data_IF_800494024545
#
_entry.id   IF_800494024545
#
_cell.length_a   1.000
_cell.length_b   1.000
_cell.length_c   1.000
_cell.angle_alpha   90.00
_cell.angle_beta   90.00
_cell.angle_gamma   90.00
#
_symmetry.space_group_name_H-M   'P 1'
#
loop_
_entity.id
_entity.type
_entity.pdbx_description
1 polymer ?
#
# COMPACT_ATOMS: atom_id res chain seq x y z
N UNK A 1 -18.35 -31.98 -25.17
CA UNK A 1 -19.05 -32.16 -23.92
C UNK A 1 -18.57 -32.58 -22.95
N UNK A 2 -18.31 -31.22 -22.26
CA UNK A 2 -17.83 -31.42 -20.64
C UNK A 2 -18.24 -30.48 -19.88
N UNK A 3 -19.34 -30.72 -19.37
CA UNK A 3 -19.55 -29.55 -17.98
C UNK A 3 -19.40 -28.62 -17.75
N UNK A 4 -20.14 -27.40 -18.85
CA UNK A 4 -20.37 -26.04 -18.83
C UNK A 4 -21.22 -25.96 -17.39
N UNK A 5 -21.84 -26.62 -16.65
CA UNK A 5 -22.58 -26.68 -15.56
C UNK A 5 -21.62 -25.47 -14.14
N UNK A 6 -21.18 -24.97 -13.93
CA UNK A 6 -20.80 -24.15 -12.90
C UNK A 6 -21.58 -22.81 -12.79
N UNK A 7 -22.73 -23.08 -11.83
CA UNK A 7 -23.48 -22.36 -10.74
C UNK A 7 -23.28 -21.16 -11.07
N UNK A 8 -24.09 -20.72 -11.80
CA UNK A 8 -24.81 -18.87 -11.76
C UNK A 8 -24.35 -18.35 -10.18
N UNK A 9 -23.75 -18.05 -9.52
CA UNK A 9 -23.32 -17.55 -8.46
C UNK A 9 -24.68 -16.60 -7.63
N UNK A 10 -25.32 -17.13 -6.77
CA UNK A 10 -26.95 -16.08 -6.14
C UNK A 10 -26.52 -14.91 -6.36
N UNK A 11 -26.79 -13.61 -7.10
CA UNK A 11 -26.76 -12.22 -6.50
C UNK A 11 -27.26 -11.79 -5.54
N UNK A 12 -26.84 -11.20 -4.08
CA UNK A 12 -27.55 -10.54 -3.15
C UNK A 12 -28.00 -11.38 -1.72
N UNK A 13 -26.66 -11.35 -1.10
CA UNK A 13 -27.53 -11.64 0.85
C UNK A 13 -27.10 -10.29 1.83
N UNK A 14 -27.67 -9.96 2.49
CA UNK A 14 -27.22 -9.47 3.68
C UNK A 14 -26.71 -10.45 4.86
N UNK A 15 -25.39 -10.09 5.71
CA UNK A 15 -24.48 -10.78 5.94
C UNK A 15 -23.53 -11.85 5.20
N UNK A 16 -22.52 -12.08 6.11
CA UNK A 16 -21.23 -12.08 5.19
C UNK A 16 -20.66 -12.95 4.39
N UNK A 17 -20.17 -12.51 3.48
CA UNK A 17 -18.87 -13.14 2.76
C UNK A 17 -19.42 -14.23 2.37
N UNK A 18 -19.48 -14.82 1.41
CA UNK A 18 -19.02 -16.01 0.38
C UNK A 18 -18.03 -16.40 1.25
N UNK A 19 -18.24 -17.38 1.95
CA UNK A 19 -16.75 -17.81 2.11
C UNK A 19 -15.61 -18.25 1.48
N UNK A 20 -14.47 -17.27 1.02
CA UNK A 20 -13.67 -17.52 0.08
C UNK A 20 -13.94 -17.07 -1.40
N UNK A 21 -14.66 -16.11 -1.55
CA UNK A 21 -15.08 -15.21 -2.67
C UNK A 21 -14.69 -14.17 -2.40
N UNK A 22 -13.79 -13.30 -3.10
CA UNK A 22 -13.37 -11.66 -3.06
C UNK A 22 -14.52 -10.78 -3.59
N UNK A 23 -14.96 -10.08 -3.15
CA UNK A 23 -16.50 -9.24 -3.56
C UNK A 23 -16.33 -7.79 -4.07
N UNK A 24 -17.19 -7.36 -4.56
CA UNK A 24 -17.11 -5.66 -4.78
C UNK A 24 -18.75 -5.25 -4.62
N UNK A 25 -18.71 -4.05 -4.08
CA UNK A 25 -19.42 -2.86 -4.17
C UNK A 25 -20.10 -2.66 -4.93
N UNK A 26 -21.54 -2.98 -5.65
CA UNK A 26 -22.09 -2.08 -6.13
C UNK A 26 -23.65 -1.82 -6.05
N UNK A 27 -23.76 -0.49 -5.87
CA UNK A 27 -25.23 -0.20 -5.50
C UNK A 27 -25.56 -0.23 -3.82
N UNK A 28 -24.95 -0.42 -2.85
CA UNK A 28 -25.05 -0.98 -2.00
C UNK A 28 -24.87 -2.54 -1.75
N UNK A 29 -25.17 -3.19 -2.80
CA UNK A 29 -25.10 -4.64 -2.91
C UNK A 29 -23.37 -5.10 -2.97
N UNK A 30 -23.74 -6.32 -2.55
CA UNK A 30 -22.24 -7.49 -2.50
C UNK A 30 -22.40 -8.03 -3.39
N UNK A 31 -21.34 -7.95 -4.62
CA UNK A 31 -21.55 -8.82 -5.49
C UNK A 31 -19.96 -9.38 -5.75
N UNK A 32 -20.36 -10.97 -5.69
CA UNK A 32 -18.59 -12.03 -6.38
C UNK A 32 -17.98 -11.08 -7.22
N UNK A 33 -16.79 -10.97 -7.75
CA UNK A 33 -15.89 -10.98 -8.57
C UNK A 33 -16.41 -11.96 -9.79
N UNK A 34 -16.50 -12.92 -9.98
CA UNK A 34 -17.01 -13.88 -11.12
C UNK A 34 -18.22 -13.24 -11.54
N UNK A 35 -19.08 -13.05 -10.87
CA UNK A 35 -20.58 -12.93 -11.12
C UNK A 35 -20.50 -11.18 -11.96
N UNK A 36 -19.50 -10.51 -11.31
CA UNK A 36 -19.31 -8.71 -11.69
C UNK A 36 -18.58 -9.33 -13.17
N UNK A 37 -18.38 -10.06 -13.50
CA UNK A 37 -16.92 -9.51 -14.47
C UNK A 37 -17.83 -10.80 -15.71
N UNK A 38 -18.79 -11.20 -15.43
CA UNK A 38 -20.00 -12.00 -16.36
C UNK A 38 -20.84 -11.00 -16.62
N UNK A 39 -21.31 -10.48 -16.06
CA UNK A 39 -22.11 -9.23 -16.34
C UNK A 39 -21.38 -8.33 -17.41
N UNK A 40 -20.29 -7.84 -16.63
CA UNK A 40 -19.29 -7.19 -18.16
C UNK A 40 -19.09 -7.84 -19.12
N UNK A 41 -18.61 -9.24 -19.16
CA UNK A 41 -19.17 -9.52 -20.45
C UNK A 41 -19.86 -9.96 -21.25
N UNK A 42 -21.41 -10.13 -20.88
CA UNK A 42 -22.66 -9.52 -21.92
C UNK A 42 -22.49 -8.34 -22.40
N UNK A 43 -21.82 -6.96 -21.51
CA UNK A 43 -22.14 -6.03 -22.10
C UNK A 43 -20.97 -5.79 -23.51
N UNK A 44 -19.80 -6.10 -23.14
CA UNK A 44 -18.46 -7.33 -24.41
C UNK A 44 -19.15 -7.62 -25.32
N UNK A 45 -19.62 -8.92 -24.85
CA UNK A 45 -21.16 -9.41 -26.13
C UNK A 45 -21.83 -8.68 -26.79
N UNK A 46 -21.96 -7.94 -26.89
CA UNK A 46 -22.98 -6.38 -27.28
C UNK A 46 -24.50 -7.15 -26.65
N UNK A 47 -24.99 -8.01 -25.52
CA UNK A 47 -26.07 -7.55 -24.83
C UNK A 47 -26.99 -6.81 -24.90
N UNK A 48 -27.91 -6.60 -24.85
CA UNK A 48 -28.82 -5.48 -24.08
C UNK A 48 -28.54 -5.66 -22.47
N UNK A 49 -29.06 -4.69 -21.57
CA UNK A 49 -29.13 -4.42 -20.35
C UNK A 49 -30.52 -5.30 -20.02
N UNK A 50 -31.91 -5.71 -20.54
CA UNK A 50 -32.38 -6.76 -20.50
C UNK A 50 -32.36 -8.07 -20.78
N UNK A 51 -31.71 -8.31 -21.79
CA UNK A 51 -30.90 -9.79 -21.84
C UNK A 51 -30.20 -10.08 -20.80
N UNK A 52 -28.85 -9.18 -20.53
CA UNK A 52 -28.23 -9.65 -19.09
C UNK A 52 -29.09 -9.90 -17.58
N UNK A 53 -29.98 -9.24 -17.35
CA UNK A 53 -30.97 -9.00 -16.57
C UNK A 53 -31.95 -10.11 -16.31
N UNK A 54 -32.88 -10.94 -17.73
CA UNK A 54 -33.05 -11.86 -17.76
C UNK A 54 -32.25 -13.17 -17.71
N UNK A 55 -30.79 -13.00 -18.05
CA UNK A 55 -30.03 -14.38 -17.82
C UNK A 55 -29.69 -14.29 -16.51
N UNK A 56 -29.22 -13.54 -15.80
CA UNK A 56 -29.32 -13.49 -14.39
C UNK A 56 -30.31 -14.21 -13.40
N UNK A 57 -31.30 -13.53 -13.93
CA UNK A 57 -32.64 -14.19 -13.44
C UNK A 57 -33.04 -15.03 -13.60
N UNK A 58 -32.96 -16.08 -14.33
CA UNK A 58 -32.86 -17.41 -15.00
C UNK A 58 -32.31 -17.91 -13.62
N UNK A 59 -31.27 -18.08 -12.85
CA UNK A 59 -30.56 -18.68 -12.36
C UNK A 59 -30.57 -18.01 -10.66
N UNK A 60 -30.81 -17.20 -10.19
CA UNK A 60 -30.98 -15.95 -9.42
C UNK A 60 -32.66 -16.27 -8.58
N UNK A 61 -33.70 -16.66 -9.54
CA UNK A 61 -34.81 -16.18 -8.90
C UNK A 61 -35.55 -14.77 -9.79
N UNK A 62 -36.90 -14.46 -9.27
CA UNK A 62 -37.38 -13.86 -9.75
C UNK A 62 -37.23 -12.73 -7.99
N UNK A 63 -36.89 -12.92 -7.21
CA UNK A 63 -37.02 -12.71 -5.66
C UNK A 63 -35.98 -11.18 -5.88
N UNK A 64 -35.06 -11.37 -6.44
CA UNK A 64 -33.85 -10.61 -6.38
C UNK A 64 -33.95 -9.93 -7.77
N UNK A 65 -34.81 -9.99 -8.60
CA UNK A 65 -35.35 -9.34 -9.86
C UNK A 65 -34.94 -7.45 -9.53
N UNK A 66 -35.48 -7.09 -8.52
CA UNK A 66 -34.68 -5.41 -8.21
C UNK A 66 -33.67 -5.17 -8.08
N UNK A 67 -32.46 -5.72 -7.15
CA UNK A 67 -31.30 -5.99 -7.38
C UNK A 67 -30.45 -5.97 -7.97
N UNK A 68 -31.14 -7.20 -9.24
CA UNK A 68 -30.28 -7.56 -10.53
C UNK A 68 -30.22 -6.40 -11.33
N UNK A 69 -31.61 -6.06 -11.30
CA UNK A 69 -31.64 -5.14 -12.76
C UNK A 69 -31.08 -3.73 -12.02
N UNK A 70 -30.84 -3.18 -10.98
CA UNK A 70 -29.56 -2.03 -10.19
C UNK A 70 -28.34 -1.96 -10.39
N UNK A 71 -28.12 -3.72 -10.12
CA UNK A 71 -26.45 -3.84 -10.25
C UNK A 71 -26.54 -3.98 -12.21
N UNK A 72 -26.88 -4.80 -12.55
CA UNK A 72 -26.63 -4.72 -14.50
C UNK A 72 -26.43 -3.80 -14.82
N UNK A 73 -27.67 -2.18 -14.36
CA UNK A 73 -27.82 -1.11 -14.85
C UNK A 73 -26.40 0.02 -14.47
N UNK A 74 -25.94 -0.36 -13.13
CA UNK A 74 -24.91 0.08 -12.75
C UNK A 74 -23.71 -0.30 -13.52
N UNK A 75 -23.09 -1.59 -13.63
CA UNK A 75 -22.14 -2.13 -14.05
C UNK A 75 -22.29 -2.07 -16.06
N UNK A 76 -23.34 -1.97 -16.73
CA UNK A 76 -23.46 -1.27 -18.18
C UNK A 76 -23.08 0.35 -17.93
N UNK A 77 -23.65 1.08 -17.20
CA UNK A 77 -23.32 2.19 -17.33
C UNK A 77 -21.96 3.02 -17.47
N UNK A 78 -21.32 2.12 -15.98
CA UNK A 78 -20.00 2.06 -16.04
C UNK A 78 -18.70 1.70 -17.56
N UNK A 79 -19.42 0.38 -18.01
CA UNK A 79 -18.95 -0.09 -19.16
C UNK A 79 -19.13 0.99 -20.24
N UNK A 80 -20.28 1.37 -20.29
CA UNK A 80 -20.88 2.91 -21.49
C UNK A 80 -19.78 3.83 -21.17
N UNK A 81 -19.47 4.21 -19.87
CA UNK A 81 -18.57 5.70 -19.76
C UNK A 81 -17.53 5.39 -19.73
N UNK A 82 -16.96 3.87 -19.91
CA UNK A 82 -15.41 3.27 -19.74
C UNK A 82 -15.32 3.66 -21.74
N UNK A 83 -16.27 3.16 -22.53
CA UNK A 83 -16.18 2.50 -23.88
C UNK A 83 -16.76 3.89 -24.88
N UNK A 84 -17.07 4.89 -24.11
CA UNK A 84 -17.55 6.03 -24.94
C UNK A 84 -16.63 7.39 -25.25
N UNK A 85 -16.35 7.41 -26.61
CA UNK A 85 -15.51 7.77 -26.74
C UNK A 85 -15.51 9.35 -26.80
N UNK A 86 -14.75 10.12 -25.77
CA UNK A 86 -14.73 11.92 -25.59
C UNK A 86 -15.44 12.50 -26.54
N UNK A 87 -16.64 12.37 -26.91
CA UNK A 87 -17.23 13.08 -28.35
C UNK A 87 -18.11 14.20 -27.88
N UNK A 88 -17.45 15.12 -27.12
CA UNK A 88 -18.20 16.58 -27.08
C UNK A 88 -16.95 17.51 -27.78
N UNK A 89 -16.90 17.69 -28.64
CA UNK A 89 -16.50 18.80 -29.79
C UNK A 89 -17.61 19.89 -28.68
N UNK A 90 -17.48 21.34 -28.14
CA UNK A 90 -17.95 22.73 -28.17
C UNK A 90 -17.14 23.10 -29.57
N UNK A 91 -18.58 23.41 -29.91
CA UNK A 91 -18.53 24.41 -31.10
C UNK A 91 -18.05 25.90 -30.66
N UNK A 92 -17.23 26.43 -31.15
CA UNK A 92 -17.21 28.00 -32.01
C UNK A 92 -17.74 28.70 -31.00
N UNK A 93 -16.50 29.13 -29.51
CA UNK A 93 -16.39 30.09 -29.32
C UNK A 93 -14.59 30.08 -28.76
N UNK A 94 -14.11 30.93 -29.17
CA UNK A 94 -12.78 31.57 -29.07
C UNK A 94 -12.38 31.64 -27.65
N UNK A 95 -11.47 30.40 -26.80
CA UNK A 95 -11.25 30.72 -25.70
C UNK A 95 -10.01 29.97 -25.79
N UNK A 96 -9.02 30.94 -25.52
CA UNK A 96 -7.54 30.46 -25.91
C UNK A 96 -6.61 29.30 -25.39
N UNK A 97 -6.09 27.89 -25.71
CA UNK A 97 -5.80 26.89 -24.95
C UNK A 97 -5.15 27.61 -23.59
N UNK A 98 -6.51 26.76 -22.72
CA UNK A 98 -6.17 26.76 -21.02
C UNK A 98 -5.78 25.18 -20.76
N UNK A 99 -4.72 24.87 -21.16
CA UNK A 99 -3.78 23.66 -20.54
C UNK A 99 -4.52 23.56 -19.09
N UNK A 100 -4.30 22.01 -18.88
CA UNK A 100 -5.13 21.83 -17.48
C UNK A 100 -4.55 22.17 -16.06
N UNK A 101 -5.56 22.94 -15.71
CA UNK A 101 -4.91 23.63 -14.62
C UNK A 101 -5.01 22.10 -13.19
N UNK A 102 -4.39 21.11 -13.65
CA UNK A 102 -4.45 19.68 -12.51
C UNK A 102 -2.82 19.74 -13.20
N UNK A 103 -1.74 19.95 -13.68
CA UNK A 103 -0.61 20.00 -14.01
C UNK A 103 0.27 19.99 -12.37
N UNK A 104 -0.46 21.24 -12.07
CA UNK A 104 0.26 21.76 -10.85
C UNK A 104 -0.30 20.93 -9.64
N UNK A 105 -1.47 19.70 -9.75
CA UNK A 105 -1.56 19.40 -8.09
C UNK A 105 -0.44 17.85 -8.28
N UNK A 106 -0.75 17.41 -9.87
CA UNK A 106 0.70 16.28 -9.97
C UNK A 106 1.58 16.36 -10.01
N UNK A 107 2.17 17.76 -10.29
CA UNK A 107 3.55 17.93 -9.99
C UNK A 107 3.98 18.66 -8.78
N UNK A 108 3.17 19.13 -8.05
CA UNK A 108 3.37 19.71 -6.91
C UNK A 108 3.34 18.03 -5.58
N UNK A 109 2.45 17.10 -6.07
CA UNK A 109 2.44 15.71 -5.25
C UNK A 109 4.00 15.20 -5.71
N UNK A 110 4.33 14.97 -6.89
CA UNK A 110 5.44 14.58 -7.49
C UNK A 110 6.63 15.03 -6.64
N UNK A 111 6.82 16.69 -6.50
CA UNK A 111 7.29 16.98 -5.64
C UNK A 111 7.76 16.92 -4.64
N UNK A 112 6.28 17.10 -3.84
CA UNK A 112 6.21 16.66 -2.66
C UNK A 112 6.91 15.56 -2.09
N UNK A 113 6.62 14.18 -3.00
CA UNK A 113 6.90 13.39 -2.68
C UNK A 113 8.96 12.72 -2.92
N UNK A 114 9.06 13.76 -3.76
CA UNK A 114 10.60 14.13 -4.29
C UNK A 114 11.38 14.61 -2.83
N UNK A 115 10.47 15.43 -1.82
CA UNK A 115 11.17 16.17 -0.82
C UNK A 115 11.24 15.13 0.47
N UNK A 116 9.94 14.35 0.51
CA UNK A 116 9.95 13.23 1.36
C UNK A 116 11.06 12.25 0.81
N UNK A 117 11.08 11.81 0.17
CA UNK A 117 12.28 11.18 0.03
C UNK A 117 13.34 11.21 0.32
N UNK A 118 13.85 12.59 -0.50
CA UNK A 118 15.16 13.24 0.66
C UNK A 118 15.48 13.29 1.86
N UNK A 119 14.39 13.89 2.55
CA UNK A 119 14.05 13.88 3.84
C UNK A 119 14.12 12.91 4.73
N UNK A 120 14.01 11.22 3.95
CA UNK A 120 14.05 9.94 4.42
C UNK A 120 15.05 9.67 3.68
N UNK A 121 16.05 9.78 3.45
CA UNK A 121 17.37 9.43 3.01
C UNK A 121 18.26 10.23 3.84
N UNK A 122 18.09 11.56 3.82
CA UNK A 122 19.19 12.76 4.99
C UNK A 122 19.21 11.47 6.47
N UNK A 123 17.72 11.49 6.80
CA UNK A 123 17.03 10.89 8.14
C UNK A 123 18.14 9.49 8.43
N UNK A 124 17.79 8.47 6.92
CA UNK A 124 18.99 7.64 7.10
C UNK A 124 20.28 7.31 7.24
N UNK A 125 20.58 8.39 6.17
CA UNK A 125 22.07 9.12 6.74
C UNK A 125 22.58 9.24 7.86
N UNK A 126 21.89 10.08 8.42
CA UNK A 126 21.95 10.64 9.93
C UNK A 126 22.21 9.37 11.21
N UNK A 127 21.14 8.49 10.99
CA UNK A 127 20.76 7.26 11.41
C UNK A 127 22.55 6.49 11.58
N UNK A 128 22.65 6.34 10.51
CA UNK A 128 23.75 5.58 9.89
C UNK A 128 25.35 5.99 10.98
N UNK A 129 25.41 7.74 10.39
CA UNK A 129 26.52 7.97 11.09
C UNK A 129 26.12 8.23 12.69
N UNK A 130 25.08 7.94 13.48
CA UNK A 130 24.98 7.68 14.68
C UNK A 130 25.49 6.31 15.15
N UNK A 131 25.15 5.50 13.96
CA UNK A 131 25.63 4.29 14.68
C UNK A 131 26.80 3.63 14.60
N UNK A 132 27.84 4.34 13.23
CA UNK A 132 29.30 4.50 13.09
C UNK A 132 29.80 5.25 14.91
N UNK A 133 29.63 6.39 15.31
CA UNK A 133 29.91 6.70 16.42
C UNK A 133 29.74 5.65 17.29
N UNK A 134 28.37 5.13 17.85
CA UNK A 134 28.49 4.14 18.66
C UNK A 134 29.27 2.48 18.85
N UNK A 135 29.19 2.67 17.18
CA UNK A 135 30.72 1.73 17.15
C UNK A 135 32.27 1.77 17.65
N UNK A 136 32.20 3.00 17.10
CA UNK A 136 34.14 3.78 17.69
C UNK A 136 33.88 3.87 19.12
N UNK A 137 32.99 4.15 20.00
CA UNK A 137 32.79 4.09 21.54
C UNK A 137 32.72 2.64 22.06
N UNK A 138 32.10 1.59 21.20
CA UNK A 138 32.42 0.74 22.22
C UNK A 138 33.93 -0.65 21.76
N UNK A 139 34.41 0.52 20.41
CA UNK A 139 36.16 -0.25 20.28
C UNK A 139 37.08 0.31 21.07
N UNK A 140 36.70 1.86 21.88
CA UNK A 140 37.58 2.60 22.73
C UNK A 140 37.38 1.72 23.86
N UNK A 141 35.66 1.59 24.31
CA UNK A 141 35.96 0.74 25.69
C UNK A 141 36.67 -0.55 25.59
N UNK A 142 36.66 -1.60 24.83
CA UNK A 142 37.14 -2.48 24.52
C UNK A 142 38.36 -2.46 24.72
N UNK A 143 39.16 -1.25 24.10
CA UNK A 143 40.57 -1.02 24.10
C UNK A 143 40.97 -0.60 25.56
N UNK A 144 39.97 0.05 26.44
CA UNK A 144 39.93 0.03 27.72
C UNK A 144 40.21 -0.96 28.51
N UNK A 145 39.72 -1.94 28.20
CA UNK A 145 39.55 -3.16 28.97
C UNK A 145 41.16 -3.93 28.84
N UNK A 146 41.28 -3.79 27.47
CA UNK A 146 42.67 -4.84 27.21
C UNK A 146 43.57 -4.21 27.86
N UNK A 147 43.49 -2.75 28.29
CA UNK A 147 44.79 -2.07 28.84
C UNK A 147 44.56 -2.37 30.33
N UNK A 148 43.92 -2.24 30.97
CA UNK A 148 43.36 -2.78 32.21
C UNK A 148 43.68 -4.38 32.56
N UNK A 149 43.74 -4.66 31.56
CA UNK A 149 44.29 -6.12 31.35
C UNK A 149 45.84 -6.20 31.87
N UNK A 150 46.16 -5.42 31.06
CA UNK A 150 47.58 -5.64 30.70
C UNK A 150 48.90 -4.74 31.94
N UNK A 151 47.85 -3.65 32.68
CA UNK A 151 48.27 -3.12 33.77
C UNK A 151 47.89 -3.83 34.58
N UNK A 152 49.31 -4.06 35.73
CA UNK A 152 49.71 -5.12 36.97
C UNK A 152 48.95 -3.92 37.82
N UNK A 153 47.40 -3.93 37.65
CA UNK A 153 46.74 -2.84 38.84
C UNK A 153 46.44 -3.33 39.78
N UNK A 154 45.97 -2.70 41.23
CA UNK A 154 45.10 -3.91 42.55
C UNK A 154 43.96 -3.78 41.46
N UNK A 155 44.06 -5.04 42.72
CA UNK A 155 43.02 -5.92 42.16
C UNK A 155 41.74 -5.64 42.44
N UNK A 156 41.20 -4.56 43.62
CA UNK A 156 40.32 -3.88 43.81
C UNK A 156 40.23 -2.92 43.07
N UNK A 157 40.96 -2.27 42.65
CA UNK A 157 41.01 -0.67 41.86
C UNK A 157 40.71 -1.49 40.44
N UNK A 158 40.84 -2.31 39.73
CA UNK A 158 40.65 -3.07 38.75
C UNK A 158 39.36 -3.37 38.33
N UNK A 159 38.68 -3.92 39.88
CA UNK A 159 37.52 -4.27 39.84
C UNK A 159 36.61 -3.17 39.72
N UNK A 160 36.78 -2.17 40.40
CA UNK A 160 35.67 -0.72 40.49
C UNK A 160 36.17 0.06 38.35
N UNK A 161 37.30 -0.22 38.61
CA UNK A 161 37.30 0.41 36.86
C UNK A 161 36.11 -0.30 35.90
N UNK A 162 36.50 -1.61 35.91
CA UNK A 162 35.83 -2.61 34.91
C UNK A 162 34.30 -2.22 35.48
N UNK A 163 33.78 -2.24 36.27
CA UNK A 163 32.28 -2.12 36.65
C UNK A 163 32.09 -0.90 35.82
N UNK A 164 32.45 -0.02 36.26
CA UNK A 164 32.09 1.37 35.30
C UNK A 164 32.44 1.32 33.95
N UNK A 165 33.58 0.54 32.99
CA UNK A 165 33.27 0.50 31.91
C UNK A 165 32.10 -0.65 31.61
N UNK A 166 31.75 -1.38 32.69
CA UNK A 166 30.48 -2.14 31.66
C UNK A 166 29.30 -1.75 32.24
N UNK A 167 29.05 -0.56 32.62
CA UNK A 167 28.33 -0.02 32.78
C UNK A 167 27.90 1.34 31.70
N UNK A 168 28.85 1.73 31.22
CA UNK A 168 29.45 2.22 30.16
C UNK A 168 28.99 1.44 28.88
N UNK A 169 29.50 0.38 28.29
CA UNK A 169 29.38 -0.34 27.55
C UNK A 169 27.71 -0.99 27.78
N UNK A 170 26.97 -1.18 28.65
CA UNK A 170 25.44 -1.47 28.51
C UNK A 170 25.07 -0.01 28.22
N UNK A 171 25.15 1.04 28.46
CA UNK A 171 24.58 2.37 27.69
C UNK A 171 24.49 2.47 26.13
N UNK A 172 26.18 1.98 25.61
CA UNK A 172 26.38 1.56 24.46
C UNK A 172 25.75 0.88 23.72
N UNK A 173 25.40 -0.37 24.37
CA UNK A 173 24.73 -1.09 23.44
C UNK A 173 22.96 -1.14 23.54
N UNK A 174 22.51 -0.50 24.76
CA UNK A 174 21.27 0.10 24.86
C UNK A 174 20.88 1.05 23.64
N UNK A 175 21.70 1.63 23.09
CA UNK A 175 21.29 3.04 22.29
C UNK A 175 21.81 2.57 21.03
N UNK A 176 22.57 1.54 20.85
CA UNK A 176 22.87 0.56 19.91
C UNK A 176 21.55 0.42 19.08
N UNK A 177 20.77 -0.28 20.31
CA UNK A 177 19.41 -1.18 20.14
C UNK A 177 18.28 0.18 19.21
N UNK A 178 18.14 1.37 20.05
CA UNK A 178 17.76 2.17 19.43
C UNK A 178 17.68 2.92 18.01
N UNK A 179 18.82 2.98 18.00
CA UNK A 179 19.56 3.29 16.57
C UNK A 179 19.68 2.07 15.44
N UNK A 180 19.69 1.11 15.68
CA UNK A 180 19.22 0.22 14.65
C UNK A 180 17.69 -0.24 14.37
N UNK A 181 16.84 -0.07 15.47
CA UNK A 181 15.59 0.38 15.05
C UNK A 181 15.58 1.37 14.00
N UNK A 182 15.56 3.14 14.56
CA UNK A 182 15.60 4.26 13.89
C UNK A 182 16.19 3.58 12.77
N UNK A 183 17.29 2.77 12.13
CA UNK A 183 17.87 2.72 10.59
C UNK A 183 17.11 1.96 9.97
N UNK A 184 16.71 0.83 10.64
CA UNK A 184 15.48 0.07 9.68
C UNK A 184 14.04 0.75 9.20
N UNK A 185 13.71 1.78 10.20
CA UNK A 185 12.66 2.51 9.97
C UNK A 185 12.73 3.17 9.00
N UNK A 186 13.76 4.26 9.27
CA UNK A 186 14.37 5.06 7.90
C UNK A 186 14.52 4.39 6.88
N UNK A 187 14.90 2.77 6.62
CA UNK A 187 15.21 2.33 5.41
C UNK A 187 13.74 1.78 4.61
N UNK A 188 13.02 1.39 5.86
CA UNK A 188 11.99 1.31 5.22
C UNK A 188 10.76 2.40 5.00
N UNK A 189 11.06 3.33 5.09
CA UNK A 189 10.49 4.90 4.75
C UNK A 189 11.08 5.04 3.55
N UNK A 190 12.27 4.52 3.41
CA UNK A 190 12.99 5.47 2.05
C UNK A 190 12.81 4.14 1.04
N UNK A 191 12.14 3.12 0.69
CA UNK A 191 11.99 1.97 0.48
C UNK A 191 10.61 2.53 -0.42
N UNK A 192 9.81 2.75 0.59
CA UNK A 192 8.85 3.59 0.27
C UNK A 192 8.22 4.56 -0.53
N UNK A 193 9.00 5.41 -0.17
CA UNK A 193 8.88 6.84 -1.06
C UNK A 193 9.49 6.57 -2.40
N UNK A 194 10.85 5.85 -2.74
CA UNK A 194 11.50 5.38 -3.68
C UNK A 194 10.14 4.58 -5.04
N UNK A 195 9.39 3.65 -4.24
CA UNK A 195 8.06 3.01 -5.07
C UNK A 195 7.25 3.79 -5.11
N UNK A 196 6.48 5.28 -4.70
CA UNK A 196 5.88 5.94 -5.29
C UNK A 196 5.77 6.99 -6.22
N UNK A 197 7.57 6.79 -6.69
CA UNK A 197 8.22 8.04 -7.53
C UNK A 197 8.80 6.78 -8.98
N UNK A 198 8.36 6.06 -8.81
CA UNK A 198 8.92 5.01 -9.48
C UNK A 198 7.67 4.50 -10.09
#
# INVERSE_FOLDING_TARGET
>A
MASESSTFWVVTAPEPNFDEIATVNVCSHEVPFPAYWRIVQFFTDGKTENEAVQEVIRHTGTKTLRVVTEVVSSIFENQRRIQAPTTRQPSRFSLAFMKPKRVSVYRAARIEARQDLRAAEDRLHVAKSRENQLLIDAMIIMREIELLDREGIDSDTRRRTLSKIEIRMKDVLEKQKDVAAEVECARRLTIIHRASLA
#
